data_IF_475207294239
#
_entry.id   IF_475207294239
#
_cell.length_a   1.000
_cell.length_b   1.000
_cell.length_c   1.000
_cell.angle_alpha   90.00
_cell.angle_beta   90.00
_cell.angle_gamma   90.00
#
_symmetry.space_group_name_H-M   'P 1'
#
loop_
_entity.id
_entity.type
_entity.pdbx_description
1 polymer ?
#
# COMPACT_ATOMS: atom_id res chain seq x y z
N UNK A 1 13.36 7.25 23.30
CA UNK A 1 12.06 6.74 23.30
C UNK A 1 11.56 5.20 23.90
N UNK A 2 11.02 4.80 24.91
CA UNK A 2 10.65 3.41 24.94
C UNK A 2 10.08 2.58 23.95
N UNK A 3 10.53 1.48 24.01
CA UNK A 3 9.58 0.69 23.03
C UNK A 3 8.17 0.76 22.87
N UNK A 4 7.47 0.52 24.14
CA UNK A 4 6.25 0.47 24.46
C UNK A 4 5.16 1.69 24.01
N UNK A 5 6.25 3.03 24.32
CA UNK A 5 5.98 3.97 23.81
C UNK A 5 5.14 3.99 22.18
N UNK A 6 5.91 3.25 21.60
CA UNK A 6 5.56 3.81 20.16
C UNK A 6 5.29 2.46 19.29
N UNK A 7 5.90 1.66 19.66
CA UNK A 7 5.48 0.18 19.11
C UNK A 7 3.55 0.04 19.03
N UNK A 8 3.20 0.06 19.65
CA UNK A 8 1.65 -0.28 19.62
C UNK A 8 1.23 0.76 18.97
N UNK A 9 1.78 1.66 18.29
CA UNK A 9 1.05 3.05 17.33
C UNK A 9 1.39 2.57 16.10
N UNK A 10 2.69 1.53 15.83
CA UNK A 10 3.17 1.13 14.43
C UNK A 10 2.06 0.07 13.58
N UNK A 11 1.37 0.34 12.49
CA UNK A 11 1.03 -0.32 11.55
C UNK A 11 1.65 -0.25 10.50
N UNK A 12 1.30 -1.93 9.62
CA UNK A 12 1.56 -2.38 8.44
C UNK A 12 0.89 -2.43 7.25
N UNK A 13 1.35 -2.31 5.89
CA UNK A 13 0.27 -2.23 5.30
C UNK A 13 1.28 -3.22 3.96
N UNK A 14 0.40 -4.60 3.57
CA UNK A 14 0.91 -5.26 2.52
C UNK A 14 0.23 -5.36 1.48
N UNK A 15 0.43 -5.66 0.03
CA UNK A 15 -0.48 -6.13 -0.82
C UNK A 15 -0.35 -7.85 -0.87
N UNK A 16 -1.31 -8.14 -1.82
CA UNK A 16 -1.96 -9.53 -1.85
C UNK A 16 -1.67 -9.71 -3.06
N UNK A 17 -1.09 -10.77 -3.51
CA UNK A 17 -0.96 -10.53 -5.31
C UNK A 17 -1.44 -12.59 -5.09
N UNK A 18 -1.47 -13.29 -6.58
CA UNK A 18 -1.62 -14.74 -6.96
C UNK A 18 -0.91 -15.71 -6.45
N UNK A 19 0.84 -15.24 -5.72
CA UNK A 19 1.69 -16.12 -5.99
C UNK A 19 1.62 -17.34 -4.65
N UNK A 20 1.89 -17.73 -4.22
CA UNK A 20 1.82 -19.41 -2.85
C UNK A 20 1.56 -18.33 -1.67
N UNK A 21 3.11 -17.31 -1.68
CA UNK A 21 3.79 -16.57 0.01
C UNK A 21 2.84 -16.17 0.52
N UNK A 22 1.40 -15.31 -0.67
CA UNK A 22 0.83 -14.24 -0.26
C UNK A 22 -0.60 -14.56 0.68
N UNK A 23 -0.48 -16.20 1.08
CA UNK A 23 -1.32 -17.12 2.01
C UNK A 23 -0.58 -16.93 3.15
N UNK A 24 0.45 -16.70 3.20
CA UNK A 24 1.47 -16.99 4.50
C UNK A 24 1.89 -15.70 5.03
N UNK A 25 2.02 -14.53 4.03
CA UNK A 25 2.62 -13.56 4.27
C UNK A 25 2.26 -12.46 5.59
N UNK A 26 1.04 -12.14 6.53
CA UNK A 26 0.79 -11.67 7.44
C UNK A 26 0.86 -12.75 8.45
N UNK A 27 1.25 -13.97 8.79
CA UNK A 27 1.67 -14.72 9.70
C UNK A 27 2.69 -14.68 10.07
N UNK A 28 3.68 -15.13 8.49
CA UNK A 28 4.98 -15.13 8.68
C UNK A 28 5.53 -13.37 9.27
N UNK A 29 4.75 -11.97 8.93
CA UNK A 29 5.02 -10.60 9.68
C UNK A 29 4.44 -10.93 11.22
N UNK A 30 3.74 -11.67 11.31
CA UNK A 30 3.46 -11.45 13.04
C UNK A 30 4.59 -12.59 13.61
N UNK A 31 4.89 -13.40 13.17
CA UNK A 31 5.63 -13.90 13.74
C UNK A 31 7.49 -13.73 14.18
N UNK A 32 7.93 -13.08 13.11
CA UNK A 32 8.82 -12.08 12.82
C UNK A 32 8.96 -10.86 14.03
N UNK A 33 8.30 -10.08 13.93
CA UNK A 33 7.51 -9.29 14.60
C UNK A 33 7.60 -9.55 16.17
N UNK A 34 6.54 -10.31 16.39
CA UNK A 34 6.57 -10.68 17.75
C UNK A 34 7.44 -11.35 18.73
N UNK A 35 8.75 -12.01 18.03
CA UNK A 35 9.74 -12.91 18.54
C UNK A 35 10.60 -11.12 18.63
N UNK A 36 11.07 -10.91 17.66
CA UNK A 36 11.55 -9.59 17.79
C UNK A 36 11.78 -8.56 18.86
N UNK A 37 10.30 -8.14 18.68
CA UNK A 37 10.44 -7.28 20.45
C UNK A 37 10.13 -7.69 21.13
N UNK A 38 9.80 -9.11 21.38
CA UNK A 38 10.03 -10.25 22.69
C UNK A 38 11.09 -10.52 22.84
N UNK A 39 11.94 -10.39 22.16
CA UNK A 39 13.49 -11.41 22.54
C UNK A 39 14.56 -9.85 21.93
N UNK A 40 14.33 -9.39 21.62
CA UNK A 40 15.51 -8.20 21.10
C UNK A 40 15.42 -6.71 21.61
N UNK A 41 14.06 -6.52 21.86
CA UNK A 41 13.80 -5.51 21.94
C UNK A 41 12.91 -5.09 23.54
N UNK A 42 12.68 -6.58 24.20
CA UNK A 42 11.97 -6.50 25.57
C UNK A 42 10.71 -5.72 25.41
N UNK A 43 10.17 -5.71 24.90
CA UNK A 43 8.71 -4.90 24.69
C UNK A 43 7.51 -6.00 25.34
N UNK A 44 6.74 -5.14 25.71
CA UNK A 44 5.49 -5.53 26.26
C UNK A 44 4.25 -6.65 25.13
N UNK A 45 3.64 -7.09 25.50
CA UNK A 45 2.56 -7.80 24.88
C UNK A 45 1.97 -7.32 24.19
N UNK A 46 1.66 -6.40 23.95
CA UNK A 46 0.81 -5.15 23.21
C UNK A 46 1.65 -4.77 22.17
N UNK A 47 3.12 -4.44 22.34
CA UNK A 47 4.29 -4.05 21.50
C UNK A 47 4.28 -5.39 20.51
N UNK A 48 4.49 -6.60 20.93
CA UNK A 48 4.29 -7.53 20.02
C UNK A 48 3.46 -8.20 19.08
N UNK A 49 2.13 -7.63 19.24
CA UNK A 49 1.14 -7.46 18.16
C UNK A 49 0.90 -6.78 17.13
N UNK A 50 1.61 -7.21 16.10
CA UNK A 50 1.90 -6.57 14.69
C UNK A 50 0.33 -6.70 13.99
N UNK A 51 -0.14 -5.32 13.31
CA UNK A 51 -1.19 -5.29 12.77
C UNK A 51 -1.09 -4.47 11.36
N UNK A 52 -1.92 -5.24 10.69
CA UNK A 52 -2.09 -4.90 9.70
C UNK A 52 -3.50 -4.87 8.80
N UNK A 53 -2.98 -3.63 7.19
CA UNK A 53 -3.94 -4.18 6.53
C UNK A 53 -3.71 -4.19 5.07
N UNK A 54 -4.26 -5.55 4.64
CA UNK A 54 -3.77 -5.75 3.00
C UNK A 54 -4.78 -5.03 2.33
N UNK A 55 -4.22 -4.90 1.09
CA UNK A 55 -5.23 -4.42 -0.72
C UNK A 55 -4.77 -5.67 -1.42
N UNK A 56 -6.04 -5.48 -2.32
CA UNK A 56 -5.47 -6.91 -3.28
C UNK A 56 -4.27 -6.15 -4.30
N UNK A 57 -4.02 -7.26 -4.86
CA UNK A 57 -3.19 -6.71 -5.93
C UNK A 57 -3.65 -5.66 -7.24
N UNK A 58 -3.56 -4.29 -7.29
CA UNK A 58 -3.99 -3.47 -8.60
C UNK A 58 -2.63 -4.34 -9.73
N UNK A 59 -1.77 -4.59 -9.48
CA UNK A 59 -0.92 -5.11 -10.60
C UNK A 59 -1.41 -6.42 -11.42
N UNK A 60 -2.56 -7.13 -10.78
CA UNK A 60 -2.71 -8.57 -11.13
C UNK A 60 -4.23 -8.16 -11.64
N UNK A 61 -4.77 -7.01 -11.78
CA UNK A 61 -5.81 -6.30 -12.69
C UNK A 61 -5.61 -5.86 -13.93
N UNK A 62 -6.39 -6.44 -15.03
CA UNK A 62 -6.10 -6.31 -16.61
C UNK A 62 -7.14 -5.57 -16.76
N UNK A 63 -6.92 -4.51 -17.92
CA UNK A 63 -7.38 -3.71 -18.88
C UNK A 63 -8.07 -4.40 -19.82
N UNK A 64 -7.91 -5.70 -20.50
CA UNK A 64 -8.68 -6.77 -21.11
C UNK A 64 -9.07 -7.73 -20.39
N UNK A 65 -10.17 -8.13 -20.65
CA UNK A 65 -11.35 -8.93 -20.06
C UNK A 65 -11.81 -8.83 -18.09
N UNK A 66 -12.06 -7.50 -18.76
CA UNK A 66 -11.95 -6.59 -16.98
C UNK A 66 -12.29 -7.39 -15.79
N UNK A 67 -13.56 -8.02 -16.18
CA UNK A 67 -14.67 -8.68 -15.65
C UNK A 67 -13.68 -10.09 -15.11
N UNK A 68 -12.94 -10.40 -15.17
CA UNK A 68 -12.48 -11.56 -14.61
C UNK A 68 -11.45 -10.83 -13.49
N UNK A 69 -10.92 -9.44 -13.42
CA UNK A 69 -10.36 -8.85 -11.82
C UNK A 69 -11.06 -9.23 -10.84
N UNK A 70 -12.61 -9.37 -10.83
CA UNK A 70 -13.54 -9.75 -9.54
C UNK A 70 -12.96 -11.65 -9.20
N UNK A 71 -12.53 -12.31 -10.50
CA UNK A 71 -12.35 -13.36 -9.63
C UNK A 71 -11.15 -13.49 -8.92
N UNK A 72 -10.07 -12.81 -9.61
CA UNK A 72 -8.62 -12.38 -8.94
C UNK A 72 -8.65 -11.45 -7.30
N UNK A 73 -9.59 -10.88 -7.42
CA UNK A 73 -9.29 -9.68 -6.28
C UNK A 73 -10.60 -11.15 -4.98
N UNK A 74 -11.37 -11.80 -5.68
CA UNK A 74 -11.97 -13.19 -4.74
C UNK A 74 -10.84 -13.71 -4.06
N UNK A 75 -10.33 -14.40 -5.04
CA UNK A 75 -9.15 -15.61 -4.52
C UNK A 75 -8.47 -14.68 -3.51
N UNK A 76 -7.67 -13.53 -4.20
CA UNK A 76 -6.99 -12.32 -2.70
C UNK A 76 -7.01 -12.01 -1.59
N UNK A 77 -8.64 -11.82 -2.01
CA UNK A 77 -9.40 -11.47 -0.89
C UNK A 77 -9.44 -12.32 0.44
N UNK A 78 -9.85 -13.88 -0.31
CA UNK A 78 -9.95 -14.98 0.42
C UNK A 78 -8.46 -15.07 1.34
N UNK A 79 -7.64 -14.95 0.57
CA UNK A 79 -6.56 -15.39 1.20
C UNK A 79 -6.24 -14.09 2.34
N UNK A 80 -6.10 -12.74 2.32
CA UNK A 80 -5.77 -12.06 3.12
C UNK A 80 -6.84 -12.58 4.77
N UNK A 81 -8.51 -13.06 4.38
CA UNK A 81 -9.14 -13.39 5.27
C UNK A 81 -8.91 -14.58 6.24
N UNK A 82 -8.70 -15.65 5.21
CA UNK A 82 -7.87 -16.60 5.97
C UNK A 82 -6.91 -16.59 6.80
N UNK A 83 -6.01 -15.42 6.57
CA UNK A 83 -4.48 -15.27 7.46
C UNK A 83 -4.67 -14.51 8.38
N UNK A 84 -6.12 -14.00 8.81
CA UNK A 84 -6.58 -13.06 9.67
C UNK A 84 -6.15 -11.75 9.50
N UNK A 85 -6.07 -11.15 8.28
CA UNK A 85 -5.98 -9.59 8.72
C UNK A 85 -7.13 -8.88 9.30
N UNK A 86 -5.82 -7.54 9.57
CA UNK A 86 -6.97 -6.45 10.82
C UNK A 86 -7.84 -6.14 10.14
N UNK A 87 -7.47 -5.80 8.52
CA UNK A 87 -8.03 -4.80 7.71
C UNK A 87 -7.62 -5.18 6.36
N UNK A 88 -8.95 -4.96 5.67
CA UNK A 88 -9.12 -5.37 3.88
C UNK A 88 -9.26 -4.47 2.77
N UNK A 89 -8.62 -4.33 1.98
CA UNK A 89 -9.27 -3.54 0.92
C UNK A 89 -9.17 -4.20 -0.19
N UNK A 90 -10.77 -4.44 -1.57
CA UNK A 90 -10.38 -5.49 -1.97
C UNK A 90 -10.67 -4.08 -3.55
N UNK A 91 -10.17 -4.33 -4.23
CA UNK A 91 -9.88 -3.58 -5.51
C UNK A 91 -11.26 -3.94 -6.46
N UNK A 92 -11.47 -2.75 -7.43
CA UNK A 92 -12.61 -2.90 -7.98
C UNK A 92 -12.01 -3.10 -9.61
N UNK A 93 -13.03 -3.97 -10.48
CA UNK A 93 -12.82 -4.83 -11.44
C UNK A 93 -11.98 -3.80 -12.40
N UNK A 94 -12.49 -2.46 -12.53
CA UNK A 94 -12.16 -1.27 -13.46
C UNK A 94 -10.65 -0.62 -13.01
N UNK A 95 -10.38 -1.29 -12.05
CA UNK A 95 -9.10 -0.44 -11.22
C UNK A 95 -7.86 -0.57 -12.92
N UNK A 96 -7.49 -1.27 -13.57
CA UNK A 96 -6.76 -1.00 -14.43
C UNK A 96 -6.85 0.16 -15.60
N UNK A 97 -8.26 0.32 -15.48
CA UNK A 97 -8.74 1.74 -16.20
C UNK A 97 -8.68 2.92 -15.55
N UNK A 98 -9.81 2.68 -14.70
CA UNK A 98 -9.94 4.32 -13.68
C UNK A 98 -10.42 4.39 -12.37
N UNK A 99 -10.32 5.25 -11.57
CA UNK A 99 -11.08 4.99 -10.30
C UNK A 99 -12.37 4.26 -10.34
N UNK A 100 -12.79 3.86 -9.35
CA UNK A 100 -13.77 3.09 -9.20
C UNK A 100 -15.44 3.81 -9.42
N UNK A 101 -16.25 3.11 -10.04
CA UNK A 101 -17.76 3.72 -9.97
C UNK A 101 -18.27 3.26 -9.09
N UNK A 102 -19.36 3.88 -8.68
CA UNK A 102 -20.06 3.63 -7.79
C UNK A 102 -20.97 2.01 -7.94
N UNK A 103 -20.87 1.71 -9.09
CA UNK A 103 -21.22 -0.07 -9.39
C UNK A 103 -19.80 -0.63 -8.91
N UNK A 104 -19.18 -0.42 -9.47
CA UNK A 104 -17.70 -1.19 -9.39
C UNK A 104 -16.98 -1.33 -7.83
N UNK A 105 -17.11 -0.12 -7.41
CA UNK A 105 -16.98 0.06 -6.21
C UNK A 105 -18.16 -1.49 -4.64
N UNK A 106 -19.47 -1.24 -5.46
CA UNK A 106 -20.01 -1.98 -4.78
C UNK A 106 -20.02 -3.72 -4.66
N UNK A 107 -19.32 -4.13 -6.45
CA UNK A 107 -18.80 -5.32 -6.46
C UNK A 107 -17.61 -5.49 -5.98
N UNK A 108 -16.87 -4.58 -5.54
CA UNK A 108 -15.26 -4.89 -4.64
C UNK A 108 -15.95 -5.15 -3.43
N UNK A 109 -16.66 -4.19 -2.69
CA UNK A 109 -16.82 -4.72 -1.10
C UNK A 109 -18.54 -5.49 -1.16
N UNK A 110 -18.83 -6.32 -2.28
CA UNK A 110 -19.46 -7.33 -2.02
C UNK A 110 -18.76 -8.86 -2.02
N UNK A 111 -17.61 -8.78 -2.54
CA UNK A 111 -16.35 -9.76 -2.30
C UNK A 111 -16.12 -9.84 -0.94
N UNK A 112 -15.92 -9.13 -0.02
CA UNK A 112 -15.45 -9.10 1.53
C UNK A 112 -17.23 -9.62 1.86
N UNK A 113 -18.06 -8.91 1.98
CA UNK A 113 -19.16 -9.45 2.15
C UNK A 113 -19.81 -10.97 2.38
N UNK A 114 -19.90 -11.30 0.82
CA UNK A 114 -20.04 -12.76 0.67
C UNK A 114 -19.03 -13.62 1.60
N UNK A 115 -17.46 -13.35 1.27
CA UNK A 115 -16.68 -13.88 1.71
C UNK A 115 -16.72 -14.34 3.43
N UNK A 116 -17.52 -12.84 4.10
CA UNK A 116 -17.23 -12.98 5.43
C UNK A 116 -18.94 -13.31 6.11
N UNK A 117 -19.96 -13.48 5.68
CA UNK A 117 -21.26 -13.82 5.74
C UNK A 117 -21.87 -15.10 4.79
N UNK A 118 -21.28 -15.34 4.13
CA UNK A 118 -22.41 -16.94 2.87
C UNK A 118 -20.84 -18.09 3.12
N UNK A 119 -19.99 -17.57 2.81
CA UNK A 119 -18.88 -18.16 2.38
C UNK A 119 -18.43 -19.07 3.99
N UNK A 120 -18.92 -20.50 3.89
CA UNK A 120 -19.29 -21.61 4.95
C UNK A 120 -18.11 -21.23 5.91
N UNK A 121 -16.65 -21.67 5.62
CA UNK A 121 -15.01 -21.79 5.80
C UNK A 121 -14.76 -20.83 6.97
N UNK A 122 -15.27 -19.91 6.32
CA UNK A 122 -14.94 -18.60 7.42
C UNK A 122 -15.84 -18.44 8.82
N UNK A 123 -16.16 -18.82 8.97
CA UNK A 123 -16.92 -19.45 10.00
C UNK A 123 -16.08 -19.95 11.08
N UNK A 124 -15.00 -20.71 10.53
CA UNK A 124 -13.70 -21.07 11.42
C UNK A 124 -12.84 -19.73 11.44
N UNK A 125 -12.18 -19.44 12.23
CA UNK A 125 -11.25 -18.10 12.20
C UNK A 125 -9.65 -18.56 12.16
N UNK A 126 -9.10 -19.59 12.32
CA UNK A 126 -8.07 -20.20 11.74
C UNK A 126 -7.90 -21.11 10.88
N UNK A 127 -8.79 -21.63 9.80
CA UNK A 127 -8.83 -22.25 9.08
C UNK A 127 -7.25 -22.99 8.12
N UNK A 128 -6.09 -21.44 8.61
CA UNK A 128 -5.17 -22.09 7.99
C UNK A 128 -4.35 -23.01 9.15
N UNK A 129 -4.17 -23.04 10.46
CA UNK A 129 -3.60 -24.08 11.32
C UNK A 129 -3.52 -25.23 10.85
N UNK A 130 -2.36 -25.96 10.87
CA UNK A 130 -2.64 -27.25 10.68
C UNK A 130 -2.62 -27.87 9.71
N UNK A 131 -2.67 -26.97 8.53
CA UNK A 131 -2.07 -27.67 6.98
C UNK A 131 -0.92 -27.42 6.61
N UNK A 132 -0.51 -28.90 6.17
CA UNK A 132 1.02 -28.97 5.68
C UNK A 132 1.64 -27.92 4.93
N UNK A 133 0.93 -27.89 4.01
CA UNK A 133 1.46 -26.43 2.74
C UNK A 133 1.65 -25.02 3.48
N UNK A 134 0.55 -25.12 4.24
CA UNK A 134 0.78 -23.40 5.17
C UNK A 134 1.90 -23.37 6.13
N UNK A 135 2.00 -24.61 6.59
CA UNK A 135 3.13 -24.45 7.95
C UNK A 135 4.49 -24.62 6.91
N UNK A 136 4.96 -25.53 5.80
CA UNK A 136 5.45 -25.58 5.32
C UNK A 136 6.22 -24.13 4.59
N UNK A 137 5.25 -23.31 3.77
CA UNK A 137 5.81 -22.26 3.41
C UNK A 137 5.71 -21.44 4.37
N UNK A 138 4.82 -20.81 5.55
CA UNK A 138 4.95 -20.25 6.56
C UNK A 138 6.93 -20.10 6.90
N UNK A 139 7.13 -21.46 6.82
CA UNK A 139 8.81 -21.99 7.69
C UNK A 139 9.55 -21.25 6.03
N UNK A 140 9.01 -21.30 4.94
CA UNK A 140 10.39 -21.19 3.86
C UNK A 140 10.45 -19.79 3.77
N UNK A 141 9.52 -19.12 3.87
CA UNK A 141 8.96 -17.57 3.25
C UNK A 141 9.89 -16.51 4.61
N UNK A 142 9.73 -17.27 6.15
CA UNK A 142 10.11 -16.52 7.33
C UNK A 142 12.11 -16.69 6.96
N UNK A 143 12.35 -18.27 6.60
CA UNK A 143 13.70 -18.11 6.25
C UNK A 143 13.99 -17.47 4.95
N UNK A 144 13.70 -17.19 3.75
CA UNK A 144 13.44 -16.48 3.00
C UNK A 144 13.86 -14.99 3.35
N UNK A 145 13.24 -14.19 4.13
CA UNK A 145 12.88 -12.53 4.95
C UNK A 145 13.77 -12.65 5.58
N UNK A 146 14.10 -13.43 6.33
CA UNK A 146 15.23 -13.47 7.35
C UNK A 146 16.84 -13.52 7.00
N UNK A 147 16.40 -14.22 5.67
CA UNK A 147 18.32 -14.06 4.24
C UNK A 147 18.49 -12.58 3.96
N UNK A 148 16.98 -12.04 3.23
CA UNK A 148 17.09 -10.76 2.92
C UNK A 148 17.27 -9.80 4.09
N UNK A 149 17.22 -10.06 5.57
CA UNK A 149 17.52 -9.07 6.50
C UNK A 149 19.10 -8.94 6.36
N UNK A 150 19.37 -10.53 6.33
CA UNK A 150 21.15 -10.64 6.21
C UNK A 150 22.01 -9.85 5.54
N UNK A 151 21.29 -9.93 4.03
CA UNK A 151 22.14 -9.30 2.70
C UNK A 151 21.45 -7.69 3.04
N UNK A 152 20.57 -7.13 3.76
CA UNK A 152 20.32 -5.45 3.76
C UNK A 152 21.35 -5.09 5.04
N UNK A 153 21.81 -6.08 6.07
CA UNK A 153 22.65 -5.79 6.83
C UNK A 153 23.72 -5.43 6.42
N UNK A 154 24.07 -6.27 6.06
CA UNK A 154 25.92 -6.75 5.32
C UNK A 154 26.36 -5.46 4.14
N UNK A 155 24.89 -4.75 4.03
CA UNK A 155 25.31 -3.40 3.55
C UNK A 155 24.73 -1.90 4.24
N UNK A 156 25.20 -2.24 5.39
CA UNK A 156 25.01 -0.97 6.31
C UNK A 156 23.44 -0.67 6.64
N UNK A 157 22.75 -1.69 7.23
CA UNK A 157 21.27 -1.50 7.12
C UNK A 157 20.44 -1.03 5.38
N UNK A 158 18.97 -0.85 6.32
CA UNK A 158 18.21 -0.07 5.40
C UNK A 158 18.67 0.99 4.43
N UNK A 159 19.50 2.13 5.35
CA UNK A 159 19.77 3.10 5.05
C UNK A 159 21.10 3.20 3.99
N UNK A 160 22.01 2.29 4.48
CA UNK A 160 23.10 1.97 3.49
C UNK A 160 22.64 1.28 2.34
N UNK A 161 21.68 -0.01 2.59
CA UNK A 161 21.18 -0.08 1.04
C UNK A 161 20.59 0.82 0.31
N UNK A 162 19.70 1.85 0.85
CA UNK A 162 19.19 2.56 0.11
C UNK A 162 20.07 3.78 -0.81
N UNK A 163 21.64 4.08 -0.22
CA UNK A 163 22.72 4.86 -0.93
C UNK A 163 22.98 4.11 -2.15
N UNK A 164 23.25 2.54 -1.92
CA UNK A 164 23.68 1.98 -3.42
C UNK A 164 22.20 1.37 -4.15
N UNK A 165 21.45 2.00 -3.78
CA UNK A 165 20.59 1.33 -4.58
C UNK A 165 19.53 0.05 -4.64
N UNK A 166 19.93 -0.65 -3.61
CA UNK A 166 19.87 -2.10 -3.46
C UNK A 166 18.11 -2.80 -3.44
N UNK A 167 17.38 -1.99 -3.13
CA UNK A 167 16.54 -2.42 -2.72
C UNK A 167 15.64 -1.91 -4.30
N UNK A 168 15.81 -0.88 -4.71
CA UNK A 168 15.56 -0.31 -6.37
C UNK A 168 15.97 -1.33 -7.50
N UNK A 169 16.99 -1.53 -7.50
CA UNK A 169 17.56 -2.30 -8.08
C UNK A 169 16.88 -3.60 -8.17
N UNK A 170 17.16 -3.84 -6.91
CA UNK A 170 15.91 -5.65 -7.00
C UNK A 170 14.18 -5.70 -7.12
N UNK A 171 14.26 -4.63 -7.19
CA UNK A 171 12.46 -4.60 -7.17
C UNK A 171 12.92 -4.45 -8.99
N UNK A 172 13.13 -3.45 -9.94
CA UNK A 172 13.47 -3.19 -11.25
C UNK A 172 13.78 -4.53 -11.89
N UNK A 173 14.51 -5.09 -11.08
CA UNK A 173 14.98 -7.00 -12.04
C UNK A 173 13.93 -7.55 -11.74
N UNK A 174 13.26 -7.34 -10.60
CA UNK A 174 11.97 -8.74 -10.28
C UNK A 174 10.61 -8.41 -11.06
N UNK A 175 10.84 -7.07 -11.37
CA UNK A 175 9.42 -6.69 -12.25
C UNK A 175 9.98 -6.83 -13.63
N UNK A 176 11.28 -6.92 -13.87
CA UNK A 176 11.67 -7.00 -15.26
C UNK A 176 11.46 -8.53 -16.05
N UNK A 177 11.85 -9.19 -14.84
CA UNK A 177 11.64 -10.62 -14.52
C UNK A 177 10.01 -11.17 -15.32
N UNK A 178 8.92 -10.28 -14.26
CA UNK A 178 7.61 -10.76 -14.39
C UNK A 178 7.11 -10.29 -15.73
N UNK A 179 7.33 -8.92 -16.13
CA UNK A 179 7.31 -8.70 -17.69
C UNK A 179 7.57 -9.75 -18.58
N UNK A 180 8.86 -10.37 -18.46
CA UNK A 180 9.36 -11.27 -19.77
C UNK A 180 8.84 -12.02 -19.77
N UNK A 181 8.42 -13.10 -18.50
CA UNK A 181 7.84 -14.27 -18.46
C UNK A 181 6.21 -13.83 -19.07
N UNK A 182 5.54 -12.77 -18.32
CA UNK A 182 4.34 -12.74 -19.30
C UNK A 182 4.17 -12.12 -20.43
N UNK A 183 5.09 -11.91 -21.25
CA UNK A 183 5.37 -11.17 -22.59
C UNK A 183 5.56 -12.63 -23.23
N UNK A 184 6.07 -13.47 -22.80
CA UNK A 184 6.84 -15.09 -23.11
C UNK A 184 6.04 -15.52 -23.72
N UNK A 185 5.18 -15.66 -23.00
CA UNK A 185 3.78 -16.65 -22.19
C UNK A 185 3.90 -17.56 -20.87
N UNK A 186 5.40 -17.74 -20.47
CA UNK A 186 5.71 -18.54 -19.52
C UNK A 186 4.79 -18.40 -18.59
N UNK A 187 4.33 -17.38 -17.81
CA UNK A 187 3.52 -17.07 -16.68
C UNK A 187 1.82 -16.82 -17.32
N UNK A 188 1.22 -17.97 -17.51
CA UNK A 188 0.06 -18.08 -18.19
C UNK A 188 -0.88 -16.80 -17.47
N UNK A 189 -1.71 -15.91 -18.22
CA UNK A 189 -2.43 -14.55 -17.69
C UNK A 189 -3.36 -14.79 -18.72
N UNK A 190 -4.74 -15.21 -18.02
CA UNK A 190 -5.98 -15.88 -18.43
C UNK A 190 -6.78 -14.10 -19.06
N UNK A 191 -7.52 -13.96 -20.64
CA UNK A 191 -7.14 -12.55 -20.97
C UNK A 191 -6.45 -11.95 -21.59
N UNK A 192 -5.40 -12.16 -21.33
CA UNK A 192 -4.06 -11.37 -21.82
C UNK A 192 -3.10 -11.88 -22.68
N UNK A 193 -2.41 -13.15 -22.49
CA UNK A 193 -1.68 -13.98 -23.18
C UNK A 193 -2.07 -15.07 -23.17
N UNK A 194 -3.02 -15.91 -23.13
CA UNK A 194 -3.86 -16.78 -23.10
C UNK A 194 -5.34 -16.81 -22.99
N UNK A 195 -5.64 -17.96 -23.26
CA UNK A 195 -7.51 -17.71 -23.39
C UNK A 195 -7.77 -16.35 -23.42
N UNK A 196 -7.56 -15.70 -24.94
CA UNK A 196 -7.89 -14.13 -25.47
C UNK A 196 -9.91 -14.17 -26.02
N UNK A 197 -10.39 -13.81 -26.05
CA UNK A 197 -11.79 -13.12 -26.07
C UNK A 197 -11.66 -12.81 -28.03
N UNK A 198 -12.36 -13.82 -28.89
CA UNK A 198 -11.74 -14.13 -30.36
C UNK A 198 -12.83 -12.65 -30.74
N UNK A 199 -13.47 -12.10 -29.79
CA UNK A 199 -14.68 -10.78 -30.39
C UNK A 199 -14.23 -9.68 -29.56
N UNK A 200 -13.13 -9.79 -28.84
CA UNK A 200 -13.04 -8.26 -27.88
C UNK A 200 -12.48 -7.23 -29.09
N UNK A 201 -12.51 -7.43 -29.81
CA UNK A 201 -12.44 -5.69 -30.90
C UNK A 201 -13.81 -5.27 -30.92
N UNK A 202 -14.95 -6.16 -30.91
CA UNK A 202 -16.52 -6.05 -30.94
C UNK A 202 -16.99 -5.72 -29.67
N UNK A 203 -16.46 -5.71 -28.21
CA UNK A 203 -16.80 -5.76 -27.21
C UNK A 203 -17.47 -4.47 -26.84
N UNK A 204 -19.21 -4.05 -26.78
CA UNK A 204 -19.32 -2.38 -26.15
C UNK A 204 -18.92 -2.27 -25.05
N UNK A 205 -18.01 -2.99 -23.82
CA UNK A 205 -17.38 -2.76 -22.29
C UNK A 205 -16.41 -1.94 -22.75
N UNK A 206 -16.06 -1.45 -24.13
CA UNK A 206 -14.44 -1.13 -23.99
C UNK A 206 -14.95 0.49 -24.25
N UNK A 207 -16.26 0.75 -24.82
CA UNK A 207 -16.38 2.19 -25.39
C UNK A 207 -17.30 3.02 -24.14
N UNK A 208 -18.07 2.28 -22.87
CA UNK A 208 -18.80 2.61 -22.32
C UNK A 208 -18.80 2.52 -20.80
N UNK A 209 -17.15 2.63 -20.42
CA UNK A 209 -17.05 2.66 -19.26
C UNK A 209 -17.09 4.27 -18.16
N UNK A 210 -17.12 4.60 -17.64
CA UNK A 210 -17.02 5.66 -17.31
C UNK A 210 -15.80 6.26 -15.91
N UNK A 211 -15.69 7.13 -16.54
CA UNK A 211 -14.23 7.62 -16.30
C UNK A 211 -14.63 9.00 -15.56
N UNK A 212 -14.06 8.42 -14.05
CA UNK A 212 -14.00 9.10 -12.21
C UNK A 212 -12.88 10.55 -13.28
N UNK A 213 -13.42 12.05 -13.08
CA UNK A 213 -12.49 12.77 -13.48
C UNK A 213 -12.78 13.69 -12.94
N UNK A 214 -12.27 14.74 -12.49
CA UNK A 214 -12.33 16.20 -11.93
C UNK A 214 -13.02 17.29 -12.53
N UNK A 215 -14.04 17.76 -12.54
CA UNK A 215 -14.83 18.76 -13.19
C UNK A 215 -13.89 19.89 -12.95
N UNK A 216 -14.29 20.58 -13.90
CA UNK A 216 -13.52 22.15 -14.46
C UNK A 216 -14.26 23.20 -13.22
N UNK A 217 -15.74 22.92 -12.99
CA UNK A 217 -15.99 23.40 -11.61
C UNK A 217 -15.15 22.97 -10.20
N UNK A 218 -15.03 21.89 -10.23
CA UNK A 218 -14.46 21.76 -8.74
C UNK A 218 -12.85 21.92 -8.86
N UNK A 219 -12.14 22.61 -9.92
CA UNK A 219 -10.90 22.90 -9.83
C UNK A 219 -10.91 24.25 -9.86
N UNK A 220 -12.06 24.69 -10.45
CA UNK A 220 -12.13 26.59 -10.36
C UNK A 220 -13.17 26.89 -8.88
N UNK A 221 -12.98 26.07 -8.06
CA UNK A 221 -13.65 26.20 -6.66
C UNK A 221 -12.50 25.96 -6.21
N UNK A 222 -11.50 24.75 -6.29
CA UNK A 222 -10.35 24.93 -5.20
C UNK A 222 -9.39 25.84 -5.87
N UNK A 223 -9.80 26.81 -6.52
CA UNK A 223 -8.59 27.66 -6.91
C UNK A 223 -9.09 28.83 -5.88
N UNK A 224 -10.24 29.22 -6.05
CA UNK A 224 -11.48 30.12 -5.23
C UNK A 224 -11.00 29.87 -3.72
N UNK A 225 -11.54 29.02 -3.56
CA UNK A 225 -10.91 28.38 -2.05
C UNK A 225 -10.03 28.69 -1.43
N UNK A 226 -8.70 28.66 -2.37
CA UNK A 226 -7.52 28.31 -1.94
C UNK A 226 -6.81 30.39 -1.72
N UNK A 227 -7.66 30.81 -2.75
CA UNK A 227 -7.41 32.35 -2.97
C UNK A 227 -7.75 33.09 -1.63
N UNK A 228 -9.44 32.75 -1.34
CA UNK A 228 -9.87 33.25 -0.06
C UNK A 228 -9.18 32.98 0.84
N UNK A 229 -8.36 31.63 1.48
CA UNK A 229 -7.80 31.49 2.38
C UNK A 229 -6.50 32.42 2.39
N UNK A 230 -5.87 32.42 1.34
CA UNK A 230 -4.41 33.03 1.70
C UNK A 230 -4.62 34.75 1.64
N UNK A 231 -6.23 35.02 1.35
CA UNK A 231 -6.31 36.69 1.53
C UNK A 231 -6.84 36.91 3.10
N UNK A 232 -7.52 35.96 3.69
CA UNK A 232 -8.12 36.09 5.07
C UNK A 232 -6.86 35.45 5.67
N UNK A 233 -6.03 35.17 5.88
CA UNK A 233 -4.66 35.09 6.57
C UNK A 233 -3.21 35.58 5.95
N UNK A 234 -3.24 36.75 5.24
CA UNK A 234 -2.58 37.42 4.55
C UNK A 234 -1.25 37.67 5.59
N UNK A 235 -1.93 38.33 6.25
CA UNK A 235 -1.34 38.83 7.76
C UNK A 235 -0.51 38.13 8.33
N UNK A 236 -0.82 36.85 8.93
CA UNK A 236 -0.57 35.97 9.62
C UNK A 236 0.64 35.38 9.16
N UNK A 237 0.50 34.57 8.10
CA UNK A 237 1.29 33.49 7.26
C UNK A 237 2.56 33.87 7.30
N UNK A 238 2.88 35.09 6.83
CA UNK A 238 4.68 35.25 6.83
C UNK A 238 5.28 34.58 8.12
N UNK A 239 4.54 35.49 9.44
CA UNK A 239 4.90 34.73 10.62
C UNK A 239 4.92 33.39 10.89
N UNK A 240 4.06 33.23 10.24
CA UNK A 240 3.79 31.61 10.72
C UNK A 240 4.92 30.82 10.21
N UNK A 241 5.32 30.92 8.89
CA UNK A 241 6.13 30.22 7.82
C UNK A 241 7.60 30.88 8.40
N UNK A 242 7.57 31.40 8.98
CA UNK A 242 9.20 31.96 9.61
C UNK A 242 9.29 31.18 10.75
N UNK A 243 8.24 30.78 11.94
CA UNK A 243 8.63 30.27 12.66
C UNK A 243 8.30 28.68 12.34
N UNK A 244 7.49 27.98 11.60
CA UNK A 244 8.50 26.77 11.03
C UNK A 244 9.65 26.68 10.53
N UNK A 245 10.47 27.57 9.94
CA UNK A 245 11.39 27.52 9.32
C UNK A 245 12.42 27.76 10.64
N UNK A 246 12.37 28.47 11.38
CA UNK A 246 13.20 28.66 12.85
C UNK A 246 13.15 27.16 13.25
N UNK A 247 12.08 26.41 13.52
CA UNK A 247 12.14 25.42 14.00
C UNK A 247 12.73 24.38 13.94
N UNK A 248 12.84 24.31 12.14
CA UNK A 248 13.65 23.27 11.58
C UNK A 248 15.00 23.76 11.19
N UNK A 249 15.49 25.21 11.58
CA UNK A 249 16.77 25.49 11.18
C UNK A 249 17.20 24.88 12.88
N UNK A 250 16.47 25.45 14.06
CA UNK A 250 16.83 25.22 15.57
C UNK A 250 16.82 24.12 15.81
N UNK A 251 16.40 22.69 15.01
CA UNK A 251 16.54 21.04 15.74
C UNK A 251 15.07 21.06 16.56
N UNK A 252 14.22 22.34 16.71
CA UNK A 252 13.01 22.25 16.88
C UNK A 252 11.94 21.13 16.76
N UNK A 253 10.94 20.67 17.46
CA UNK A 253 9.85 20.00 16.97
C UNK A 253 8.97 20.76 15.76
N UNK A 254 9.28 20.28 14.70
CA UNK A 254 8.20 21.06 13.12
C UNK A 254 7.01 20.75 13.35
N UNK A 255 6.30 18.57 13.47
CA UNK A 255 5.28 18.94 13.81
C UNK A 255 4.21 19.58 14.91
N UNK A 256 4.81 20.43 15.83
CA UNK A 256 4.25 21.12 17.17
C UNK A 256 4.32 22.64 16.72
N UNK A 257 5.04 22.71 16.03
CA UNK A 257 5.05 24.27 14.75
C UNK A 257 3.81 24.29 13.67
N UNK A 258 3.80 22.68 13.14
CA UNK A 258 2.67 22.27 12.00
C UNK A 258 1.48 23.08 12.03
N UNK A 259 0.83 22.06 14.19
CA UNK A 259 -0.13 22.44 14.27
C UNK A 259 -0.89 23.77 14.17
N UNK A 260 0.18 25.02 14.72
CA UNK A 260 -0.07 26.11 14.23
C UNK A 260 -0.45 26.43 13.01
N UNK A 261 0.88 26.64 12.25
CA UNK A 261 0.99 27.30 11.10
C UNK A 261 -0.07 26.68 9.88
N UNK A 262 -0.97 24.88 9.84
CA UNK A 262 -1.81 24.80 8.98
C UNK A 262 -3.05 25.66 9.15
N UNK A 263 -3.47 26.74 10.24
CA UNK A 263 -4.59 27.33 10.37
C UNK A 263 -4.54 28.48 9.60
N UNK A 264 -3.57 29.11 8.83
CA UNK A 264 -3.31 30.44 8.25
C UNK A 264 -2.06 30.29 6.91
N UNK A 265 -1.47 28.85 6.83
CA UNK A 265 -1.32 28.96 5.44
C UNK A 265 -1.26 27.56 4.67
N UNK A 266 -1.42 27.64 3.87
CA UNK A 266 -1.65 26.58 2.36
C UNK A 266 -0.56 25.62 2.84
N UNK A 267 -1.04 23.95 2.03
CA UNK A 267 0.41 22.93 2.13
C UNK A 267 1.43 23.81 1.37
N UNK A 268 1.14 24.11 -0.10
CA UNK A 268 1.72 24.69 -1.06
C UNK A 268 3.03 25.55 -0.37
N UNK A 269 2.51 26.53 0.59
CA UNK A 269 3.11 28.02 1.49
C UNK A 269 3.99 26.78 1.89
N UNK A 270 3.22 25.90 3.16
CA UNK A 270 4.50 25.21 3.92
C UNK A 270 5.11 24.28 3.59
N UNK A 271 5.06 23.63 2.41
CA UNK A 271 5.92 22.95 1.87
C UNK A 271 7.36 23.40 1.48
N UNK A 272 7.13 24.94 0.73
CA UNK A 272 7.92 25.43 -0.15
C UNK A 272 8.82 26.82 0.99
N UNK A 273 8.25 26.86 1.96
CA UNK A 273 8.99 27.24 2.79
C UNK A 273 9.75 26.27 3.61
N UNK A 274 9.70 24.89 3.41
CA UNK A 274 10.49 23.87 4.86
C UNK A 274 11.40 23.58 3.24
N UNK A 275 11.35 23.63 2.12
CA UNK A 275 12.04 23.74 1.02
C UNK A 275 13.31 24.62 1.60
N UNK A 276 13.01 25.73 1.16
CA UNK A 276 14.36 26.77 1.65
C UNK A 276 15.30 27.09 2.63
N UNK A 277 14.66 25.65 3.73
CA UNK A 277 15.58 25.54 4.97
C UNK A 277 15.92 23.78 5.01
N UNK A 278 15.00 23.12 4.80
CA UNK A 278 15.37 21.54 4.27
C UNK A 278 15.70 21.03 3.39
N UNK A 279 16.02 21.62 2.35
CA UNK A 279 16.22 20.85 0.87
C UNK A 279 15.34 20.18 0.35
N UNK A 280 15.13 19.58 -0.91
CA UNK A 280 14.47 19.17 -1.74
C UNK A 280 14.95 17.52 -1.97
N UNK A 281 14.17 16.81 -2.17
CA UNK A 281 14.82 15.41 -2.35
C UNK A 281 15.30 14.97 -3.87
N UNK A 282 16.38 14.56 -3.87
CA UNK A 282 17.76 14.78 -5.21
C UNK A 282 16.96 13.14 -5.57
N UNK A 283 16.56 12.91 -6.48
CA UNK A 283 16.42 11.75 -7.44
C UNK A 283 17.57 11.35 -7.28
N UNK A 284 18.16 9.89 -6.94
CA UNK A 284 19.29 9.32 -6.81
C UNK A 284 19.30 8.17 -7.89
N UNK A 285 19.89 7.90 -8.66
CA UNK A 285 20.27 7.44 -9.85
C UNK A 285 19.76 6.29 -10.22
#
# INVERSE_FOLDING_TARGET
MHIDDFAPNLSFFFSNGMDPEYTVMGRVARRIWAVALKRKYGGSVRAQQLKYHIQTSGRSLHSQDIQFNDIRTTLQALCAIYDNCNSLHTNAFDEAITTPSTESVRRALAIQLIINREWGLTKNENMNQGSFIVEELTRLVEEAVLAEFDRITERGGVLGAMETGYQRSKIQEESLYYEALKHSGELPIIGVNTFRDPHAADDPMSEGLELARATEEEKQSQLKRLADFKQRHAHEAPAALERLQQAALGNGNVFAELMNTVRSCSLGQITQALYAVGGQYRRNM
#
